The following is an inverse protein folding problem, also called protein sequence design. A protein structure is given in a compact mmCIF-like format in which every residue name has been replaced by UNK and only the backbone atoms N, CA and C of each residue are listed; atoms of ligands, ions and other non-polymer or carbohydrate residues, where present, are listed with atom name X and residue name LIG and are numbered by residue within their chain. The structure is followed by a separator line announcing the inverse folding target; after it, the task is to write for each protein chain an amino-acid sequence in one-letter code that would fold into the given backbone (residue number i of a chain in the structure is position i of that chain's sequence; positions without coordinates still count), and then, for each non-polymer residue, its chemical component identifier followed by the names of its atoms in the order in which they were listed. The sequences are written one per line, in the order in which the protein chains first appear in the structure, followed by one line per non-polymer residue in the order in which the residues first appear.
data_IF_087313835028
#
_entry.id   IF_087313835028
#
_cell.length_a   1.000
_cell.length_b   1.000
_cell.length_c   1.000
_cell.angle_alpha   90.00
_cell.angle_beta   90.00
_cell.angle_gamma   90.00
#
_symmetry.space_group_name_H-M   'P 1'
#
loop_
_entity.id
_entity.type
_entity.pdbx_description
1 polymer ?
#
# COMPACT_ATOMS: atom_id res chain seq x y z
N UNK A 1 -4.18 11.96 0.62
CA UNK A 1 -3.50 11.88 1.85
C UNK A 1 -2.13 10.91 1.47
N UNK A 2 -1.47 11.94 1.74
CA UNK A 2 0.41 10.90 2.02
C UNK A 2 0.49 11.36 3.38
N UNK A 3 1.59 10.45 3.92
CA UNK A 3 2.61 10.49 5.04
C UNK A 3 3.47 12.07 4.83
N UNK A 4 4.22 12.29 5.50
CA UNK A 4 5.01 13.54 5.71
C UNK A 4 6.80 12.84 5.59
N UNK A 5 6.56 11.51 5.68
CA UNK A 5 8.09 10.83 5.33
C UNK A 5 8.61 10.59 4.28
N UNK A 6 7.59 10.81 3.52
CA UNK A 6 7.56 10.25 1.97
C UNK A 6 8.63 11.07 0.81
N UNK A 7 10.02 11.64 1.25
CA UNK A 7 10.90 12.51 1.05
C UNK A 7 11.26 12.93 -0.51
N UNK A 8 10.93 11.39 -1.32
CA UNK A 8 10.90 11.41 -2.79
C UNK A 8 9.75 11.43 -3.38
N UNK A 9 8.48 11.82 -2.81
CA UNK A 9 7.60 11.74 -3.20
C UNK A 9 7.33 13.33 -4.36
N UNK A 10 7.24 12.75 -6.04
CA UNK A 10 7.29 13.84 -6.89
C UNK A 10 5.96 14.30 -7.36
N UNK A 11 5.39 15.32 -7.63
CA UNK A 11 4.10 15.73 -8.33
C UNK A 11 3.89 14.84 -9.78
N UNK A 12 4.74 14.06 -10.62
CA UNK A 12 4.62 12.64 -11.62
C UNK A 12 4.06 12.28 -10.75
N UNK A 13 4.44 11.24 -9.97
CA UNK A 13 4.20 10.12 -9.16
C UNK A 13 2.62 10.17 -8.46
N UNK A 14 2.47 11.24 -8.11
CA UNK A 14 0.65 12.13 -7.31
C UNK A 14 -0.11 11.82 -8.57
N UNK A 15 0.43 12.75 -10.38
CA UNK A 15 -0.50 12.43 -11.05
C UNK A 15 -1.13 11.05 -11.80
N UNK A 16 0.14 10.24 -11.86
CA UNK A 16 0.17 8.88 -12.03
C UNK A 16 -1.02 7.86 -11.07
N UNK A 17 -1.07 7.85 -9.91
CA UNK A 17 -1.40 8.17 -8.56
C UNK A 17 -3.24 8.20 -9.13
N UNK A 18 -3.14 9.31 -9.25
CA UNK A 18 -4.52 10.57 -9.07
C UNK A 18 -5.46 9.83 -10.72
N UNK A 19 -4.89 9.53 -11.91
CA UNK A 19 -5.19 9.37 -13.05
C UNK A 19 -6.08 8.22 -12.60
N UNK A 20 -5.44 7.01 -12.13
CA UNK A 20 -6.29 5.48 -12.07
C UNK A 20 -7.22 6.00 -10.71
N UNK A 21 -7.21 6.32 -9.83
CA UNK A 21 -7.58 6.44 -8.11
C UNK A 21 -8.83 7.44 -8.49
N UNK A 22 -9.21 8.29 -9.29
CA UNK A 22 -10.22 8.93 -9.00
C UNK A 22 -11.43 8.30 -9.73
N UNK A 23 -10.98 6.89 -10.26
CA UNK A 23 -12.12 6.16 -10.81
C UNK A 23 -12.90 4.78 -9.67
N UNK A 24 -12.31 5.07 -8.35
CA UNK A 24 -12.57 4.26 -7.21
C UNK A 24 -13.72 5.33 -6.15
N UNK A 25 -14.01 5.29 -4.93
CA UNK A 25 -14.11 5.76 -4.25
C UNK A 25 -13.17 5.66 -3.04
N UNK A 26 -11.99 4.59 -3.20
CA UNK A 26 -11.06 5.15 -2.00
C UNK A 26 -10.09 3.89 -2.96
N UNK A 27 -8.68 4.13 -2.68
CA UNK A 27 -7.09 3.58 -3.36
C UNK A 27 -5.75 4.08 -2.47
N UNK A 28 -4.93 2.97 -2.87
CA UNK A 28 -3.71 3.15 -2.47
C UNK A 28 -2.65 2.72 -3.12
N UNK A 29 -1.90 3.62 -3.37
CA UNK A 29 -0.71 3.44 -4.41
C UNK A 29 0.15 2.36 -3.44
N UNK A 30 1.24 1.55 -4.63
CA UNK A 30 2.36 0.36 -4.15
C UNK A 30 2.93 0.61 -5.22
N UNK A 31 4.15 -0.33 -4.48
CA UNK A 31 5.58 -0.74 -5.71
C UNK A 31 5.27 -2.09 -6.04
N UNK A 32 5.65 -2.52 -7.11
CA UNK A 32 5.52 -4.21 -6.76
C UNK A 32 7.36 -4.42 -6.84
N UNK A 33 7.06 -5.44 -6.03
CA UNK A 33 8.70 -5.99 -5.81
C UNK A 33 9.53 -6.22 -7.13
N UNK A 34 9.29 -6.36 -7.87
CA UNK A 34 10.09 -6.49 -9.32
C UNK A 34 10.60 -5.38 -9.53
N UNK A 35 9.70 -4.14 -9.66
CA UNK A 35 10.10 -2.62 -10.04
C UNK A 35 11.31 -2.31 -8.82
N UNK A 36 11.04 -2.62 -7.84
CA UNK A 36 11.55 -1.83 -6.50
C UNK A 36 13.37 -2.94 -6.15
N UNK A 37 12.95 -4.02 -6.86
CA UNK A 37 14.25 -4.75 -6.71
C UNK A 37 15.16 -4.79 -8.00
N UNK A 38 14.58 -4.11 -9.06
CA UNK A 38 15.53 -3.88 -10.53
C UNK A 38 15.94 -2.10 -9.81
N UNK A 39 15.12 -1.60 -9.35
CA UNK A 39 15.76 -0.19 -8.90
C UNK A 39 16.48 -0.08 -8.06
N UNK A 40 16.49 -0.86 -7.19
CA UNK A 40 17.46 -0.80 -5.57
C UNK A 40 17.51 -2.67 -5.04
N UNK A 41 18.74 -3.27 -5.99
CA UNK A 41 19.22 -4.59 -5.64
C UNK A 41 20.00 -4.02 -4.55
N UNK A 42 19.30 -5.54 -3.74
CA UNK A 42 20.30 -5.38 -2.32
C UNK A 42 19.12 -4.66 -1.01
N UNK A 43 18.43 -3.96 -1.33
CA UNK A 43 17.81 -2.55 -0.52
C UNK A 43 17.10 -3.93 0.38
N UNK A 44 16.57 -3.83 1.51
CA UNK A 44 15.79 -4.21 2.69
C UNK A 44 14.64 -3.67 2.65
N UNK A 45 13.45 -4.51 1.90
CA UNK A 45 12.22 -3.45 1.70
C UNK A 45 11.13 -5.06 2.52
N UNK A 46 10.14 -4.56 2.89
CA UNK A 46 9.23 -5.72 3.78
C UNK A 46 8.02 -5.56 2.36
N UNK A 47 7.49 -6.79 1.99
CA UNK A 47 6.52 -7.24 0.81
C UNK A 47 5.30 -7.54 1.12
N UNK A 48 4.49 -7.59 1.27
CA UNK A 48 3.10 -8.01 1.08
C UNK A 48 3.04 -8.97 -0.02
N UNK A 49 2.97 -10.36 0.48
CA UNK A 49 3.08 -11.39 -1.09
C UNK A 49 1.47 -12.17 -1.17
N UNK A 50 1.18 -11.90 -1.80
CA UNK A 50 0.22 -12.54 -2.74
C UNK A 50 0.04 -13.65 -3.95
N UNK A 51 -0.84 -13.82 -4.48
CA UNK A 51 -0.28 -14.82 -5.05
C UNK A 51 -0.18 -14.59 -6.53
N UNK A 52 -0.61 -13.85 -6.90
CA UNK A 52 -0.50 -13.23 -8.35
C UNK A 52 0.62 -11.80 -8.43
N UNK A 53 0.64 -11.08 -7.20
CA UNK A 53 1.46 -9.92 -7.03
C UNK A 53 2.24 -9.85 -5.67
N UNK A 54 3.40 -9.00 -5.39
CA UNK A 54 4.25 -8.78 -4.47
C UNK A 54 4.64 -7.76 -4.50
N UNK A 55 3.73 -7.11 -3.24
CA UNK A 55 4.13 -5.58 -3.40
C UNK A 55 4.61 -5.02 -2.15
N UNK A 56 5.08 -3.38 -2.16
CA UNK A 56 5.06 -2.20 -0.46
C UNK A 56 4.30 -1.27 -0.72
N UNK A 57 3.81 -0.78 0.21
CA UNK A 57 2.99 0.25 0.12
C UNK A 57 3.73 1.28 -0.24
N UNK A 58 3.15 2.61 -0.76
CA UNK A 58 3.79 4.04 -1.18
C UNK A 58 3.35 4.93 -0.64
N UNK A 59 2.55 4.52 0.93
CA UNK A 59 1.95 5.81 1.65
C UNK A 59 1.29 6.91 1.03
N UNK A 60 0.59 6.14 -0.15
CA UNK A 60 -0.03 7.52 -1.11
C UNK A 60 -1.83 6.88 -1.12
N UNK A 61 -2.68 7.62 -0.55
CA UNK A 61 -4.21 7.33 -0.31
C UNK A 61 -5.22 8.34 -1.03
N UNK A 62 -5.84 8.19 -1.66
CA UNK A 62 -7.13 8.27 -2.29
C UNK A 62 -8.44 8.07 -1.50
N UNK A 63 -8.80 8.53 -0.72
CA UNK A 63 -10.46 9.00 -0.58
C UNK A 63 -11.66 10.30 -0.70
N UNK A 64 -12.51 9.59 -1.62
CA UNK A 64 -13.37 10.27 -2.10
C UNK A 64 -14.68 11.05 -1.37
N UNK A 65 -14.23 11.30 -0.19
CA UNK A 65 -15.13 12.03 0.50
C UNK A 65 -15.70 10.84 1.19
N UNK A 66 -17.42 11.23 1.73
CA UNK A 66 -18.19 10.36 2.33
C UNK A 66 -18.21 9.02 1.06
N UNK A 67 -17.93 8.89 0.16
CA UNK A 67 -18.10 7.26 -0.53
C UNK A 67 -16.83 6.22 0.17
N UNK A 68 -16.01 7.06 0.92
CA UNK A 68 -14.56 6.44 1.74
C UNK A 68 -14.66 6.02 3.14
N UNK A 69 -15.82 6.52 3.77
CA UNK A 69 -16.34 6.56 4.99
C UNK A 69 -16.41 5.27 5.59
N UNK A 70 -16.72 4.17 5.01
CA UNK A 70 -16.74 2.52 5.50
C UNK A 70 -15.15 1.98 5.86
N UNK A 71 -14.47 2.37 4.69
CA UNK A 71 -12.76 2.29 4.52
C UNK A 71 -12.28 2.89 5.79
N UNK A 72 -12.48 4.15 6.09
CA UNK A 72 -11.94 5.11 6.66
C UNK A 72 -11.88 4.20 8.31
N UNK A 73 -13.14 4.12 8.86
CA UNK A 73 -13.89 3.49 9.77
C UNK A 73 -13.21 2.00 10.04
N UNK A 74 -13.25 1.26 8.74
CA UNK A 74 -12.61 0.27 9.24
C UNK A 74 -10.94 0.38 9.23
N UNK A 75 -10.68 0.95 8.86
CA UNK A 75 -9.29 1.17 9.22
C UNK A 75 -8.99 1.34 10.36
N UNK A 76 -9.40 2.49 11.00
CA UNK A 76 -9.26 2.94 12.17
C UNK A 76 -9.51 1.89 13.53
N UNK A 77 -10.26 0.85 13.09
CA UNK A 77 -10.54 -0.31 13.84
C UNK A 77 -9.35 -1.24 14.10
N UNK A 78 -8.79 -1.60 12.78
CA UNK A 78 -7.43 -2.35 12.26
C UNK A 78 -6.51 -1.66 12.80
N UNK A 79 -6.13 -0.29 12.82
CA UNK A 79 -4.93 0.13 13.31
C UNK A 79 -4.96 -0.25 14.91
N UNK A 80 -6.09 0.42 15.82
CA UNK A 80 -6.53 0.54 17.07
C UNK A 80 -6.27 -1.07 17.12
N UNK A 81 -5.88 -2.31 16.30
CA UNK A 81 -5.48 -3.62 16.82
C UNK A 81 -4.16 -4.22 16.09
N UNK A 82 -3.36 -3.01 15.77
CA UNK A 82 -2.15 -3.41 14.71
C UNK A 82 -1.20 -4.18 15.13
N UNK A 83 -1.13 -4.16 16.99
CA UNK A 83 -0.12 -5.17 17.93
C UNK A 83 -0.83 -6.35 18.06
N UNK A 84 -2.31 -6.83 17.52
CA UNK A 84 -3.06 -7.82 18.09
C UNK A 84 -3.68 -8.51 17.03
N UNK A 85 -2.79 -10.04 16.52
CA UNK A 85 -2.97 -10.25 14.87
C UNK A 85 -4.04 -10.83 14.99
N UNK A 86 -4.44 -11.85 16.21
CA UNK A 86 -5.99 -12.43 16.28
C UNK A 86 -7.06 -11.58 15.82
N UNK A 87 -7.24 -10.32 16.49
CA UNK A 87 -8.12 -9.47 16.75
C UNK A 87 -8.07 -8.81 15.00
N UNK A 88 -7.08 -8.90 14.37
CA UNK A 88 -7.10 -8.22 13.14
C UNK A 88 -7.63 -9.15 11.93
N UNK A 89 -7.45 -10.32 12.63
CA UNK A 89 -7.81 -11.79 11.56
C UNK A 89 -9.24 -11.54 11.82
N UNK A 90 -9.93 -11.62 12.99
CA UNK A 90 -11.09 -11.62 13.33
C UNK A 90 -12.08 -10.53 12.17
N UNK A 91 -11.37 -9.05 11.86
CA UNK A 91 -11.78 -8.10 11.72
C UNK A 91 -11.82 -8.34 10.51
N UNK A 92 -10.55 -8.57 9.40
CA UNK A 92 -10.58 -8.77 8.06
C UNK A 92 -10.91 -10.30 7.60
N UNK A 93 -11.21 -11.04 8.42
CA UNK A 93 -12.71 -12.22 8.42
C UNK A 93 -10.75 -13.78 8.19
N UNK A 94 -11.39 -14.79 9.18
CA UNK A 94 -10.48 -15.65 9.50
C UNK A 94 -10.34 -16.81 7.74
N UNK A 95 -11.18 -16.53 6.91
CA UNK A 95 -10.95 -16.93 5.48
C UNK A 95 -10.14 -16.47 5.24
N UNK A 96 -10.05 -15.20 4.71
CA UNK A 96 -8.87 -14.04 4.00
C UNK A 96 -7.77 -14.27 4.93
N UNK A 97 -7.48 -14.35 6.16
CA UNK A 97 -6.02 -14.35 6.82
C UNK A 97 -5.41 -15.74 6.39
N UNK A 98 -6.23 -16.57 6.39
CA UNK A 98 -5.84 -18.60 5.74
C UNK A 98 -5.75 -18.24 4.78
N UNK A 99 -6.36 -17.42 3.91
CA UNK A 99 -5.99 -17.72 2.46
C UNK A 99 -4.52 -16.91 1.94
N UNK A 100 -4.60 -15.70 2.47
CA UNK A 100 -3.45 -14.70 2.74
C UNK A 100 -1.92 -15.69 2.94
N UNK A 101 -1.78 -16.31 4.38
CA UNK A 101 -1.05 -17.21 4.88
C UNK A 101 -0.98 -18.37 4.37
N UNK A 102 -1.80 -18.90 3.25
CA UNK A 102 -1.22 -20.06 2.39
C UNK A 102 -0.94 -19.66 1.66
N UNK A 103 -0.61 -18.28 0.86
CA UNK A 103 -0.32 -17.95 0.05
C UNK A 103 -1.19 -18.17 -1.83
N UNK A 104 -2.59 -18.57 -1.38
CA UNK A 104 -3.77 -18.08 -2.05
C UNK A 104 -4.43 -17.29 -2.70
N UNK A 105 -4.17 -15.82 -1.60
CA UNK A 105 -4.61 -14.97 -1.83
C UNK A 105 -4.22 -14.05 -3.09
N UNK A 106 -5.40 -13.55 -3.39
CA UNK A 106 -4.85 -12.79 -5.14
C UNK A 106 -5.27 -11.41 -4.80
N UNK A 107 -4.66 -10.78 -5.71
CA UNK A 107 -5.18 -8.64 -5.64
C UNK A 107 -6.31 -8.49 -5.74
N UNK A 108 -7.13 -9.45 -6.95
CA UNK A 108 -8.99 -9.30 -6.88
C UNK A 108 -9.33 -9.45 -5.84
N UNK A 109 -9.03 -10.55 -5.35
CA UNK A 109 -9.58 -11.12 -3.76
C UNK A 109 -9.52 -10.38 -2.53
N UNK A 110 -7.74 -9.63 -2.36
CA UNK A 110 -8.22 -8.60 -1.67
C UNK A 110 -8.87 -7.38 -1.76
N UNK A 111 -8.88 -6.80 -2.75
CA UNK A 111 -9.76 -5.61 -2.94
C UNK A 111 -11.51 -6.34 -2.74
N UNK A 112 -11.65 -7.13 -3.06
CA UNK A 112 -13.18 -7.61 -2.75
C UNK A 112 -13.47 -7.95 -1.29
N UNK A 113 -12.56 -8.50 -0.78
CA UNK A 113 -12.57 -9.06 1.06
C UNK A 113 -12.68 -7.33 1.31
N UNK A 114 -11.93 -6.15 1.15
CA UNK A 114 -11.67 -4.90 1.71
C UNK A 114 -13.71 -4.51 1.38
N UNK A 115 -14.33 -4.62 -0.40
CA UNK A 115 -15.32 -4.15 -0.54
C UNK A 115 -16.74 -4.89 0.45
N UNK A 116 -16.83 -6.33 0.18
CA UNK A 116 -17.16 -7.04 1.38
C UNK A 116 -17.45 -6.46 2.85
N UNK A 117 -16.36 -6.08 3.59
CA UNK A 117 -16.11 -5.35 4.79
C UNK A 117 -16.43 -4.03 5.13
N UNK A 118 -15.94 -3.43 4.02
CA UNK A 118 -16.55 -2.09 4.12
C UNK A 118 -17.65 -1.34 3.23
N UNK A 119 -17.99 -2.04 2.35
CA UNK A 119 -18.96 -1.20 1.08
C UNK A 119 -18.19 -1.02 0.61
N UNK A 120 -16.83 -0.31 0.43
CA UNK A 120 -16.38 0.69 -0.32
C UNK A 120 -15.79 0.38 -1.82
N UNK A 121 -15.52 0.77 -2.84
CA UNK A 121 -14.97 -0.44 -3.61
C UNK A 121 -13.68 0.38 -3.76
N UNK A 122 -12.75 0.01 -3.55
CA UNK A 122 -11.17 0.00 -3.36
C UNK A 122 -10.34 -0.18 -4.73
N UNK A 123 -9.29 0.65 -4.82
CA UNK A 123 -8.06 0.07 -5.70
C UNK A 123 -6.78 0.25 -5.29
N UNK A 124 -6.12 -0.76 -5.33
CA UNK A 124 -4.63 -0.78 -5.07
C UNK A 124 -4.37 -0.93 -6.59
N UNK A 125 -3.56 0.23 -6.26
CA UNK A 125 -2.59 1.05 -7.75
C UNK A 125 -0.98 1.00 -7.94
N UNK A 126 -0.17 -0.14 -8.78
CA UNK A 126 0.60 -0.39 -8.68
C UNK A 126 1.33 1.04 -9.78
N UNK A 127 2.43 1.90 -8.91
CA UNK A 127 3.41 2.84 -9.55
C UNK A 127 4.72 1.78 -10.22
N UNK A 128 5.23 2.47 -11.29
CA UNK A 128 6.15 2.52 -11.63
C UNK A 128 7.02 3.04 -11.55
N UNK A 129 7.50 3.90 -10.22
CA UNK A 129 8.52 4.44 -9.81
C UNK A 129 8.65 3.94 -8.53
N UNK A 130 9.92 3.06 -8.16
CA UNK A 130 10.35 2.40 -7.05
C UNK A 130 10.77 3.01 -6.11
N UNK A 131 11.07 4.53 -6.42
CA UNK A 131 11.03 5.44 -5.29
C UNK A 131 9.69 5.73 -4.08
N UNK A 132 8.99 5.54 -5.04
CA UNK A 132 7.74 5.62 -4.34
C UNK A 132 6.95 5.08 -3.07
N UNK A 133 8.08 3.71 -3.11
CA UNK A 133 7.92 3.19 -1.91
C UNK A 133 9.31 3.14 -0.70
N UNK A 134 9.36 3.93 -0.76
CA UNK A 134 10.60 4.64 0.51
C UNK A 134 10.37 5.80 1.03
N UNK A 135 10.46 5.73 2.00
CA UNK A 135 9.90 6.55 3.82
C UNK A 135 11.01 6.50 4.15
N UNK A 136 11.21 7.43 4.82
CA UNK A 136 12.42 7.46 5.85
C UNK A 136 12.39 7.51 7.41
N UNK A 137 12.37 6.24 7.29
CA UNK A 137 12.42 5.32 9.12
C UNK A 137 13.28 5.49 9.94
N UNK A 138 14.13 5.16 8.93
CA UNK A 138 16.07 4.52 9.83
C UNK A 138 17.16 5.81 9.14
N UNK A 139 18.48 5.59 9.89
CA UNK A 139 19.31 6.41 9.17
C UNK A 139 19.74 5.47 8.13
N UNK A 140 19.58 4.20 6.98
CA UNK A 140 20.04 3.47 6.26
C UNK A 140 19.17 4.04 5.27
N UNK A 141 17.46 4.53 5.35
CA UNK A 141 16.21 4.98 4.55
C UNK A 141 17.06 6.49 4.18
N UNK A 142 17.67 7.17 5.27
CA UNK A 142 18.40 8.53 4.48
C UNK A 142 19.30 8.77 3.72
N UNK A 143 20.15 7.64 4.06
CA UNK A 143 21.82 7.10 3.27
C UNK A 143 20.99 6.98 1.87
N UNK A 144 19.83 6.36 1.87
CA UNK A 144 19.75 5.81 0.37
C UNK A 144 18.60 6.78 -0.56
N UNK A 145 17.98 7.85 0.39
CA UNK A 145 17.27 8.99 -0.46
C UNK A 145 18.36 10.33 -0.81
N UNK A 146 19.30 10.04 0.06
CA UNK A 146 20.60 11.12 0.01
C UNK A 146 21.31 10.89 -1.51
N UNK A 147 21.26 9.30 -1.63
CA UNK A 147 21.98 8.96 -2.82
C UNK A 147 21.47 9.51 -3.97
N UNK A 148 19.77 9.01 -4.13
CA UNK A 148 18.99 9.06 -5.30
C UNK A 148 19.14 10.38 -5.15
N UNK A 149 18.73 11.42 -4.21
CA UNK A 149 18.95 13.04 -4.48
C UNK A 149 19.96 13.66 -5.12
N UNK A 150 21.14 13.06 -5.04
CA UNK A 150 22.17 13.05 -5.38
C UNK A 150 22.79 12.59 -7.25
N UNK A 151 21.99 11.56 -7.11
CA UNK A 151 21.96 11.20 -9.09
C UNK A 151 20.95 12.08 -9.93
N UNK A 152 20.25 12.79 -9.45
CA UNK A 152 19.37 13.85 -9.86
C UNK A 152 19.46 15.48 -10.18
#
# INVERSE_FOLDING_TARGET
LTTCDHALLSAGMVRLFLDEARASAAAAACVERTIYEQRFPGSKRTFIRLKDFSFSGANLFWFAGARAKGLADFWRGLEANRKRPLKMAQAIGVFTALSYLAGSMTKPALEKTIRRRTKVDVRLIPLPNAEAAIDVDKPQDLELVRKILALD
#
